data_IF_545456161084
#
_entry.id   IF_545456161084
#
_cell.length_a   1.000
_cell.length_b   1.000
_cell.length_c   1.000
_cell.angle_alpha   90.00
_cell.angle_beta   90.00
_cell.angle_gamma   90.00
#
_symmetry.space_group_name_H-M   'P 1'
#
loop_
_entity.id
_entity.type
_entity.pdbx_description
1 polymer ?
#
# COMPACT_ATOMS: atom_id res chain seq x y z
N UNK A 1 -19.55 -6.30 11.10
CA UNK A 1 -17.85 -7.08 11.00
C UNK A 1 -17.12 -6.16 10.60
N UNK A 2 -15.96 -5.61 11.09
CA UNK A 2 -15.06 -4.77 10.89
C UNK A 2 -14.20 -5.60 9.79
N UNK A 3 -13.82 -5.36 8.62
CA UNK A 3 -13.12 -6.21 8.16
C UNK A 3 -11.84 -5.91 8.49
N UNK A 4 -11.00 -7.26 8.82
CA UNK A 4 -9.40 -6.68 9.24
C UNK A 4 -8.52 -5.48 8.04
N UNK A 5 -8.12 -4.91 8.75
CA UNK A 5 -7.18 -3.50 7.75
C UNK A 5 -5.71 -4.33 8.01
N UNK A 6 -5.26 -4.39 6.23
CA UNK A 6 -3.80 -4.79 6.31
C UNK A 6 -3.25 -3.42 5.84
N UNK A 7 -2.10 -3.42 6.25
CA UNK A 7 -1.30 -2.17 5.61
C UNK A 7 0.33 -2.75 5.11
N UNK A 8 0.54 -2.46 4.26
CA UNK A 8 2.13 -2.67 3.42
C UNK A 8 2.74 -1.07 3.75
N UNK A 9 3.69 -1.65 3.84
CA UNK A 9 4.79 -0.27 4.26
C UNK A 9 6.52 -0.69 4.10
N UNK A 10 7.21 0.15 4.10
CA UNK A 10 8.66 0.02 4.10
C UNK A 10 9.14 1.68 4.85
N UNK A 11 10.73 1.32 5.49
CA UNK A 11 11.02 1.88 6.20
C UNK A 11 11.03 3.57 5.77
N UNK A 12 11.30 4.17 4.92
CA UNK A 12 11.25 5.39 4.81
C UNK A 12 9.74 5.89 5.27
N UNK A 13 8.66 5.26 4.48
CA UNK A 13 7.19 5.57 4.68
C UNK A 13 6.48 5.63 6.26
N UNK A 14 7.50 5.11 6.71
CA UNK A 14 6.96 5.08 8.55
C UNK A 14 8.34 5.91 8.98
N UNK A 15 9.06 6.42 8.50
CA UNK A 15 9.84 7.65 9.07
C UNK A 15 9.05 8.66 9.30
N UNK A 16 8.19 8.76 8.21
CA UNK A 16 7.42 10.16 7.97
C UNK A 16 6.47 10.44 9.00
N UNK A 17 6.54 11.73 9.80
CA UNK A 17 5.33 11.81 11.04
C UNK A 17 4.33 11.93 10.33
N UNK A 18 3.17 11.80 11.51
CA UNK A 18 1.77 12.60 11.01
C UNK A 18 0.87 13.39 11.78
N UNK A 19 0.13 13.85 11.52
CA UNK A 19 -0.75 14.61 12.15
C UNK A 19 -1.63 13.78 13.50
N UNK A 20 -1.68 14.01 14.77
CA UNK A 20 -2.29 13.32 15.83
C UNK A 20 -3.75 12.85 15.31
N UNK A 21 -4.35 12.01 15.47
CA UNK A 21 -5.92 11.24 15.46
C UNK A 21 -6.93 12.27 15.52
N UNK A 22 -6.63 13.13 17.17
CA UNK A 22 -7.64 14.29 17.37
C UNK A 22 -7.47 15.51 16.42
N UNK A 23 -6.76 15.70 15.90
CA UNK A 23 -6.83 16.79 14.81
C UNK A 23 -7.10 16.38 13.90
N UNK A 24 -6.97 15.48 12.90
CA UNK A 24 -7.35 14.63 12.12
C UNK A 24 -8.87 14.35 12.54
N UNK A 25 -9.36 14.39 13.54
CA UNK A 25 -11.17 14.23 13.70
C UNK A 25 -11.43 15.43 13.71
N UNK A 26 -10.58 16.05 14.49
CA UNK A 26 -11.32 17.51 14.87
C UNK A 26 -11.49 18.99 13.45
N UNK A 27 -11.01 18.26 12.57
CA UNK A 27 -10.63 18.63 11.20
C UNK A 27 -11.39 18.33 9.87
N UNK A 28 -11.57 17.16 9.89
CA UNK A 28 -12.32 16.35 8.86
C UNK A 28 -14.18 16.73 9.40
N UNK A 29 -15.30 16.31 8.92
CA UNK A 29 -15.92 16.46 9.05
C UNK A 29 -17.13 15.39 7.44
N UNK A 30 -18.12 15.08 7.92
CA UNK A 30 -18.68 14.03 7.00
C UNK A 30 -19.79 14.88 6.38
N UNK A 31 -20.35 14.63 5.35
CA UNK A 31 -21.68 15.16 4.13
C UNK A 31 -22.23 14.04 3.82
N UNK A 32 -23.64 14.15 4.74
CA UNK A 32 -24.50 12.89 3.81
C UNK A 32 -25.77 13.52 3.49
N UNK A 33 -26.54 12.45 2.39
CA UNK A 33 -27.44 12.95 1.80
C UNK A 33 -28.81 12.81 3.01
N UNK A 34 -29.44 14.18 2.53
CA UNK A 34 -30.46 14.80 3.18
C UNK A 34 -29.70 15.98 4.28
N UNK A 35 -28.71 15.82 4.61
CA UNK A 35 -28.15 16.89 5.33
C UNK A 35 -28.37 18.36 4.88
N UNK A 36 -28.58 19.56 5.56
CA UNK A 36 -28.53 20.69 5.28
C UNK A 36 -26.94 21.38 5.57
N UNK A 37 -26.79 22.30 4.76
CA UNK A 37 -25.66 23.01 4.70
C UNK A 37 -25.82 24.33 3.98
N UNK A 38 -25.72 25.58 4.54
CA UNK A 38 -25.56 26.84 3.28
C UNK A 38 -24.51 26.65 2.75
N UNK A 39 -24.27 26.67 1.30
CA UNK A 39 -23.39 26.30 0.45
C UNK A 39 -21.78 28.00 0.77
N UNK A 40 -22.51 28.95 1.37
CA UNK A 40 -21.37 29.89 1.23
C UNK A 40 -20.38 29.58 2.60
N UNK A 41 -21.00 29.25 3.90
CA UNK A 41 -20.39 28.99 5.30
C UNK A 41 -19.96 27.60 4.85
N UNK A 42 -20.23 26.57 3.96
CA UNK A 42 -19.41 24.88 4.08
C UNK A 42 -18.20 25.62 3.10
N UNK A 43 -18.15 26.32 2.27
CA UNK A 43 -17.33 27.08 1.11
C UNK A 43 -16.16 28.13 1.69
N UNK A 44 -16.81 28.94 2.80
CA UNK A 44 -15.88 29.52 4.04
C UNK A 44 -14.94 28.70 5.17
N UNK A 45 -15.56 27.07 4.77
CA UNK A 45 -15.04 26.37 6.09
C UNK A 45 -13.40 25.61 5.31
N UNK A 46 -14.43 25.21 3.94
CA UNK A 46 -13.47 24.42 3.22
C UNK A 46 -12.09 25.56 2.90
N UNK A 47 -12.30 26.60 2.98
CA UNK A 47 -11.12 27.69 2.35
C UNK A 47 -9.97 27.79 4.11
N UNK A 48 -11.04 27.48 5.33
CA UNK A 48 -10.33 27.95 6.51
C UNK A 48 -9.62 26.36 6.58
N UNK A 49 -9.93 25.38 6.01
CA UNK A 49 -9.46 24.13 6.40
C UNK A 49 -7.81 24.09 5.31
N UNK A 50 -8.09 25.02 4.42
CA UNK A 50 -6.76 24.96 3.56
C UNK A 50 -7.09 24.58 2.01
N UNK A 51 -8.36 24.22 1.67
CA UNK A 51 -8.54 23.31 0.53
C UNK A 51 -8.67 25.06 0.03
N UNK A 52 -8.15 24.81 -1.78
CA UNK A 52 -7.68 26.02 -2.82
C UNK A 52 -8.98 26.26 -3.84
N UNK A 53 -9.42 27.38 -3.59
CA UNK A 53 -11.04 27.07 -4.54
C UNK A 53 -10.40 27.66 -6.05
N UNK A 54 -11.20 26.78 -7.07
CA UNK A 54 -11.17 26.79 -8.47
C UNK A 54 -12.46 26.83 -9.61
N UNK A 55 -12.10 27.14 -10.68
CA UNK A 55 -13.42 26.86 -11.45
C UNK A 55 -13.70 25.32 -11.69
N UNK A 56 -12.82 24.31 -11.53
CA UNK A 56 -12.78 22.92 -12.09
C UNK A 56 -11.96 22.13 -10.79
N UNK A 57 -12.19 20.68 -10.57
CA UNK A 57 -11.14 20.61 -9.31
C UNK A 57 -10.19 19.28 -10.44
N UNK A 58 -9.60 19.27 -10.33
CA UNK A 58 -8.29 18.04 -10.69
C UNK A 58 -7.52 17.79 -9.68
N UNK A 59 -6.93 18.17 -8.65
CA UNK A 59 -5.91 18.02 -7.25
C UNK A 59 -6.98 17.46 -6.13
N UNK A 60 -6.42 16.85 -5.49
CA UNK A 60 -6.85 16.51 -3.84
C UNK A 60 -6.61 17.96 -3.21
N UNK A 61 -7.10 18.40 -2.50
CA UNK A 61 -7.36 20.17 -1.52
C UNK A 61 -7.90 21.14 -2.43
N UNK A 62 -8.44 20.68 -3.83
CA UNK A 62 -9.51 21.53 -4.61
C UNK A 62 -10.71 21.70 -4.63
N UNK A 63 -11.58 22.77 -4.41
CA UNK A 63 -12.66 22.71 -4.23
C UNK A 63 -13.29 23.71 -5.36
N UNK A 64 -14.58 23.26 -5.86
CA UNK A 64 -15.40 24.59 -6.93
C UNK A 64 -16.82 24.36 -7.09
N UNK A 65 -17.27 25.94 -6.68
CA UNK A 65 -18.69 25.71 -6.53
C UNK A 65 -19.46 26.54 -8.00
N UNK A 66 -20.52 25.61 -8.57
CA UNK A 66 -21.02 26.08 -9.51
C UNK A 66 -22.67 26.07 -9.36
N UNK A 67 -23.40 26.87 -9.19
CA UNK A 67 -24.65 27.02 -9.41
C UNK A 67 -24.97 26.50 -7.58
N UNK A 68 -25.94 25.44 -7.84
CA UNK A 68 -26.21 24.35 -6.28
C UNK A 68 -25.26 23.41 -6.65
N UNK A 69 -24.31 23.02 -7.04
CA UNK A 69 -23.20 22.22 -7.32
C UNK A 69 -21.64 22.81 -6.55
N UNK A 70 -21.34 21.53 -5.34
CA UNK A 70 -19.84 21.75 -4.68
C UNK A 70 -19.00 20.38 -4.91
N UNK A 71 -18.18 20.82 -6.10
CA UNK A 71 -17.20 19.62 -6.58
C UNK A 71 -15.92 19.73 -5.18
N UNK A 72 -16.05 18.93 -4.58
CA UNK A 72 -14.60 18.71 -3.44
C UNK A 72 -13.31 17.33 -3.74
N UNK A 73 -12.23 17.62 -3.62
CA UNK A 73 -10.99 16.35 -3.53
C UNK A 73 -10.47 16.42 -2.00
N UNK A 74 -11.58 15.75 -1.66
CA UNK A 74 -10.29 15.32 -0.03
C UNK A 74 -9.18 14.67 -0.32
N UNK A 75 -8.17 14.94 0.44
CA UNK A 75 -7.30 14.03 0.92
C UNK A 75 -7.41 12.22 1.35
N UNK A 76 -8.47 12.02 1.49
CA UNK A 76 -8.81 10.85 1.70
C UNK A 76 -9.36 9.88 0.95
N UNK A 77 -9.37 10.49 -0.49
CA UNK A 77 -10.27 9.85 -1.45
C UNK A 77 -9.56 10.07 -2.97
N UNK A 78 -9.52 8.80 -3.65
CA UNK A 78 -9.16 8.68 -4.96
C UNK A 78 -9.91 9.38 -5.58
N UNK A 79 -10.86 9.65 -5.39
CA UNK A 79 -11.89 10.60 -6.34
C UNK A 79 -12.83 11.88 -6.25
N UNK A 80 -12.38 12.84 -6.93
CA UNK A 80 -13.40 14.14 -6.41
C UNK A 80 -14.31 13.46 -5.93
N UNK A 81 -15.42 14.42 -5.28
CA UNK A 81 -17.14 14.54 -4.60
C UNK A 81 -17.59 15.46 -5.21
N UNK A 82 -18.80 15.13 -5.79
CA UNK A 82 -19.96 16.31 -6.36
C UNK A 82 -21.19 16.49 -5.58
N UNK A 83 -21.39 17.10 -4.88
CA UNK A 83 -22.15 17.37 -4.12
C UNK A 83 -23.53 17.82 -4.52
N UNK A 84 -25.06 17.81 -5.10
CA UNK A 84 -25.96 18.45 -5.52
C UNK A 84 -26.63 19.26 -4.55
N UNK A 85 -26.73 20.07 -4.28
CA UNK A 85 -27.53 21.15 -3.57
C UNK A 85 -29.02 21.45 -4.07
N UNK A 86 -30.35 21.21 -3.30
CA UNK A 86 -31.73 21.89 -3.78
C UNK A 86 -31.99 22.63 -2.52
N UNK A 87 -31.85 23.94 -2.67
CA UNK A 87 -32.05 25.35 -1.47
C UNK A 87 -30.74 24.61 -0.83
N UNK A 88 -30.48 24.85 0.36
CA UNK A 88 -29.39 24.04 1.26
C UNK A 88 -29.58 22.69 1.65
N UNK A 89 -30.19 21.74 0.89
CA UNK A 89 -30.40 20.58 2.00
C UNK A 89 -29.37 19.83 0.36
N UNK A 90 -28.33 18.91 0.67
CA UNK A 90 -27.94 17.67 -0.03
C UNK A 90 -28.59 16.89 -0.73
N UNK A 91 -28.86 16.97 -1.64
CA UNK A 91 -30.05 15.90 -2.81
C UNK A 91 -29.41 15.14 -3.07
N UNK A 92 -27.83 15.48 -3.59
CA UNK A 92 -26.99 13.68 -3.82
C UNK A 92 -25.48 13.63 -3.89
N UNK A 93 -24.92 12.98 -3.24
CA UNK A 93 -23.32 12.75 -3.68
C UNK A 93 -23.14 11.54 -4.61
N UNK A 94 -22.06 12.05 -4.78
CA UNK A 94 -21.48 11.24 -6.25
C UNK A 94 -19.71 11.74 -5.92
N UNK A 95 -18.85 10.51 -6.81
CA UNK A 95 -17.83 10.66 -7.13
C UNK A 95 -17.58 10.93 -8.32
N UNK A 96 -16.57 11.61 -9.23
CA UNK A 96 -16.42 11.75 -10.21
C UNK A 96 -15.17 11.65 -10.76
N UNK A 97 -14.53 11.71 -12.16
CA UNK A 97 -13.67 11.23 -13.34
C UNK A 97 -12.86 12.95 -13.24
N UNK A 98 -11.48 13.05 -12.84
CA UNK A 98 -11.02 14.05 -13.09
C UNK A 98 -11.15 14.45 -14.66
N UNK A 99 -10.51 13.69 -15.17
CA UNK A 99 -10.15 13.88 -16.83
C UNK A 99 -11.25 14.37 -17.17
N UNK A 100 -12.56 13.78 -17.35
CA UNK A 100 -13.93 13.82 -17.98
C UNK A 100 -15.02 14.88 -17.29
N UNK A 101 -14.39 14.84 -15.91
CA UNK A 101 -15.57 16.07 -15.09
C UNK A 101 -16.82 14.82 -14.94
N UNK A 102 -16.93 13.58 -15.13
CA UNK A 102 -18.32 13.16 -15.38
C UNK A 102 -18.78 12.24 -13.84
N UNK A 103 -19.49 12.65 -13.95
CA UNK A 103 -20.27 11.65 -12.58
C UNK A 103 -20.08 10.18 -12.61
N UNK A 104 -19.78 9.38 -11.23
CA UNK A 104 -18.76 7.95 -11.64
C UNK A 104 -20.00 7.36 -10.25
N UNK A 105 -19.89 6.77 -9.43
CA UNK A 105 -20.55 6.54 -7.98
C UNK A 105 -21.23 7.40 -7.32
N UNK A 106 -22.56 7.22 -7.02
CA UNK A 106 -23.43 7.60 -6.30
C UNK A 106 -22.91 7.02 -4.44
N UNK A 107 -23.12 7.88 -3.69
CA UNK A 107 -22.29 7.68 -2.35
C UNK A 107 -23.60 8.01 -1.72
N UNK A 108 -24.04 7.61 -0.62
CA UNK A 108 -24.75 7.79 0.81
C UNK A 108 -24.05 8.72 1.91
N UNK A 109 -22.65 8.97 1.78
CA UNK A 109 -22.23 9.89 2.45
C UNK A 109 -20.56 10.42 1.74
N UNK A 110 -20.20 10.80 2.04
CA UNK A 110 -18.69 11.40 1.72
C UNK A 110 -17.60 12.18 2.95
N UNK A 111 -16.50 11.89 3.37
CA UNK A 111 -15.53 12.44 4.14
C UNK A 111 -14.67 13.38 3.63
N UNK A 112 -14.76 14.57 4.23
CA UNK A 112 -13.92 15.73 3.67
C UNK A 112 -12.81 15.99 4.97
N UNK A 113 -11.61 15.45 4.34
CA UNK A 113 -10.40 15.71 5.15
C UNK A 113 -9.60 16.47 4.42
N UNK A 114 -8.77 17.66 4.85
CA UNK A 114 -7.68 18.40 4.60
C UNK A 114 -6.55 17.85 4.63
N UNK A 115 -5.81 18.37 3.85
CA UNK A 115 -4.33 18.49 4.16
C UNK A 115 -3.72 19.00 5.89
N UNK A 116 -3.58 17.76 6.42
CA UNK A 116 -2.97 18.07 7.48
C UNK A 116 -1.21 18.00 7.87
N UNK A 117 -0.85 18.20 6.59
CA UNK A 117 0.72 18.57 6.99
C UNK A 117 0.88 19.90 6.80
N UNK A 118 -0.74 20.68 6.50
CA UNK A 118 -0.40 22.79 6.44
C UNK A 118 -0.97 23.03 7.50
N UNK A 119 -1.58 21.88 7.84
CA UNK A 119 -2.31 22.90 9.30
C UNK A 119 -1.74 23.42 10.26
N UNK A 120 -0.74 24.21 9.80
CA UNK A 120 -0.82 24.81 11.32
C UNK A 120 -0.19 24.48 12.72
N UNK A 121 0.09 22.90 12.86
CA UNK A 121 -0.20 22.27 13.78
C UNK A 121 1.03 21.65 14.30
N UNK A 122 1.71 22.42 15.03
CA UNK A 122 3.34 22.06 15.49
C UNK A 122 3.48 20.72 16.16
N UNK A 123 2.80 20.18 16.28
CA UNK A 123 2.54 18.52 16.75
C UNK A 123 2.31 17.39 15.79
N UNK A 124 3.23 16.83 15.99
CA UNK A 124 2.95 15.15 14.84
C UNK A 124 3.13 14.38 15.90
N UNK A 125 2.97 13.24 15.10
CA UNK A 125 2.99 12.14 16.20
C UNK A 125 3.71 10.66 15.21
N UNK A 126 4.34 9.54 15.46
CA UNK A 126 4.74 8.74 15.13
C UNK A 126 3.81 8.14 14.31
N UNK A 127 4.02 7.40 12.88
CA UNK A 127 2.82 6.81 12.00
C UNK A 127 2.57 5.49 13.45
N UNK A 128 3.41 4.85 13.56
CA UNK A 128 3.09 3.79 14.37
C UNK A 128 2.26 3.70 15.64
N UNK A 129 1.98 4.82 16.63
CA UNK A 129 1.16 5.13 17.34
C UNK A 129 -0.28 5.10 16.92
N UNK A 130 -0.52 5.30 15.64
CA UNK A 130 -1.81 4.52 15.29
C UNK A 130 -2.47 3.16 14.94
N UNK A 131 -0.94 2.22 14.82
CA UNK A 131 -1.77 0.93 15.00
C UNK A 131 -2.12 0.69 16.46
N UNK A 132 -3.70 0.12 15.99
CA UNK A 132 -3.99 -0.37 17.79
C UNK A 132 -3.18 -1.53 17.91
N UNK A 133 -3.19 -1.71 19.48
CA UNK A 133 -2.57 -2.59 20.21
C UNK A 133 -3.01 -3.73 19.99
N UNK A 134 -3.46 -4.15 19.15
CA UNK A 134 -4.38 -5.89 18.99
C UNK A 134 -3.73 -6.38 17.52
N UNK A 135 -2.67 -5.59 17.07
CA UNK A 135 -2.73 -5.80 15.74
C UNK A 135 -1.37 -6.46 15.52
N UNK A 136 -0.99 -7.71 14.62
CA UNK A 136 -0.06 -8.30 13.95
C UNK A 136 1.05 -7.43 13.13
N UNK A 137 2.18 -6.90 13.68
CA UNK A 137 3.37 -6.63 13.11
C UNK A 137 3.65 -7.55 12.55
N UNK A 138 4.17 -7.74 10.92
CA UNK A 138 5.06 -9.00 9.93
C UNK A 138 6.23 -7.77 9.96
N UNK A 139 7.22 -7.93 9.87
CA UNK A 139 8.84 -7.82 9.42
C UNK A 139 9.53 -9.04 9.31
N UNK A 140 10.60 -8.34 8.48
CA UNK A 140 11.38 -9.27 7.99
C UNK A 140 13.17 -9.23 8.81
N UNK A 141 13.40 -8.30 9.42
CA UNK A 141 13.88 -7.60 9.82
C UNK A 141 13.82 -6.00 10.70
N UNK A 142 13.57 -6.55 12.05
CA UNK A 142 12.90 -5.23 13.01
C UNK A 142 14.02 -4.34 13.34
N UNK A 143 15.07 -5.04 13.55
CA UNK A 143 16.44 -3.95 13.78
C UNK A 143 17.35 -3.20 12.34
N UNK A 144 17.20 -3.55 11.49
CA UNK A 144 16.91 -3.53 9.22
C UNK A 144 16.39 -2.21 9.62
N UNK A 145 15.24 -2.18 9.89
CA UNK A 145 13.98 -1.15 9.92
C UNK A 145 14.37 -0.21 10.62
N UNK A 146 14.52 -0.39 11.72
CA UNK A 146 14.73 0.97 13.01
C UNK A 146 16.25 1.75 12.65
N UNK A 147 17.28 0.87 12.14
CA UNK A 147 18.91 1.17 11.57
C UNK A 147 18.40 1.96 10.31
N UNK A 148 17.54 1.82 9.58
CA UNK A 148 16.94 2.67 8.27
C UNK A 148 16.24 3.99 8.52
N UNK A 149 15.32 3.67 9.35
CA UNK A 149 14.94 5.02 9.72
C UNK A 149 15.72 5.77 10.85
N UNK A 150 16.77 5.58 11.06
CA UNK A 150 17.31 6.24 12.12
C UNK A 150 19.12 6.89 10.90
N UNK A 151 18.67 6.30 9.81
CA UNK A 151 19.77 6.73 8.94
C UNK A 151 19.10 8.09 7.88
N UNK A 152 17.32 7.78 8.12
CA UNK A 152 17.05 8.69 7.11
C UNK A 152 16.60 9.81 7.90
N UNK A 153 16.30 9.91 9.52
CA UNK A 153 16.89 10.50 10.23
C UNK A 153 17.75 11.55 10.40
N UNK A 154 19.17 11.17 9.80
CA UNK A 154 20.10 11.70 10.28
C UNK A 154 20.76 12.84 8.70
N UNK A 155 20.22 11.73 7.63
CA UNK A 155 20.42 12.28 6.40
C UNK A 155 19.17 13.41 6.83
N UNK A 156 18.28 13.85 6.83
CA UNK A 156 17.47 14.28 7.09
C UNK A 156 16.45 14.55 5.44
N UNK A 157 16.46 15.95 5.33
CA UNK A 157 15.64 16.31 3.63
C UNK A 157 17.06 15.67 2.30
N UNK A 158 16.57 15.33 1.43
CA UNK A 158 17.76 15.57 0.32
C UNK A 158 17.88 16.72 0.31
N UNK A 159 19.01 16.45 -0.35
CA UNK A 159 19.76 18.08 -0.90
C UNK A 159 19.39 18.46 -1.84
N UNK A 160 18.35 17.93 -2.81
CA UNK A 160 17.49 18.77 -3.89
C UNK A 160 16.18 19.65 -3.14
N UNK A 161 15.64 19.44 -1.98
CA UNK A 161 14.66 19.96 -1.39
C UNK A 161 15.67 21.35 -0.48
N UNK A 162 16.74 21.00 -0.13
CA UNK A 162 17.25 21.76 0.47
C UNK A 162 18.20 23.08 -0.46
N UNK A 163 18.49 22.46 -1.73
CA UNK A 163 18.97 23.08 -2.93
C UNK A 163 17.53 24.00 -3.42
N UNK A 164 16.89 23.47 -3.12
CA UNK A 164 15.23 24.22 -3.62
C UNK A 164 14.58 25.36 -2.91
N UNK A 165 15.63 25.55 -1.52
CA UNK A 165 15.34 26.92 -0.31
C UNK A 165 16.07 27.52 -0.71
N UNK A 166 17.12 27.10 -1.34
CA UNK A 166 18.38 28.45 -1.76
C UNK A 166 17.83 29.07 -2.87
N UNK A 167 16.69 28.56 -3.54
CA UNK A 167 16.05 29.43 -4.81
C UNK A 167 14.84 30.58 -4.67
N UNK A 168 14.79 29.79 -3.40
CA UNK A 168 13.25 30.97 -2.90
C UNK A 168 13.39 32.00 -1.82
N UNK A 169 12.30 33.02 -2.78
CA UNK A 169 12.52 34.35 -2.06
C UNK A 169 12.59 33.99 -0.05
N UNK A 170 13.84 34.67 0.24
CA UNK A 170 13.80 34.73 2.13
C UNK A 170 12.69 34.15 2.84
N UNK A 171 11.32 35.52 2.55
CA UNK A 171 10.07 35.16 3.11
C UNK A 171 9.79 33.86 3.45
N UNK A 172 9.49 33.17 2.01
CA UNK A 172 9.01 31.42 1.11
C UNK A 172 10.18 30.98 2.05
N UNK A 173 11.51 30.56 1.79
CA UNK A 173 12.47 30.21 2.37
C UNK A 173 12.65 29.93 3.98
N UNK A 174 12.03 30.73 4.73
CA UNK A 174 12.01 30.79 5.89
C UNK A 174 10.80 30.34 6.27
N UNK A 175 9.78 30.15 5.74
CA UNK A 175 8.05 29.70 5.92
C UNK A 175 8.85 27.97 5.84
N UNK A 176 8.91 27.87 4.84
CA UNK A 176 9.36 26.23 4.44
C UNK A 176 10.30 25.62 4.79
N UNK A 177 11.30 26.07 5.75
CA UNK A 177 12.14 26.00 6.59
C UNK A 177 11.90 25.42 7.95
N UNK A 178 11.06 26.13 8.75
CA UNK A 178 10.15 26.18 9.80
C UNK A 178 9.13 24.74 9.63
N UNK A 179 8.43 24.41 8.18
CA UNK A 179 8.23 23.38 7.90
C UNK A 179 8.92 22.21 7.61
N UNK A 180 10.20 22.55 7.18
CA UNK A 180 11.47 21.20 7.34
C UNK A 180 11.98 20.96 8.64
N UNK A 181 11.28 21.38 10.14
CA UNK A 181 11.75 20.36 10.70
C UNK A 181 11.67 19.03 10.85
N UNK A 182 13.13 18.61 11.15
CA UNK A 182 13.28 17.28 11.28
C UNK A 182 12.83 16.44 12.06
N UNK A 183 12.67 17.25 13.58
CA UNK A 183 12.18 16.27 14.70
C UNK A 183 10.54 16.69 14.52
N UNK A 184 9.82 17.23 13.97
CA UNK A 184 8.58 17.44 13.22
C UNK A 184 7.90 16.68 12.56
N UNK A 185 9.01 16.45 11.57
CA UNK A 185 8.96 15.24 10.36
C UNK A 185 8.95 14.47 9.90
N UNK A 186 9.77 13.85 10.71
CA UNK A 186 10.43 12.60 10.99
C UNK A 186 10.38 11.68 12.46
N UNK A 187 10.42 10.29 12.48
CA UNK A 187 10.46 9.87 13.30
C UNK A 187 11.73 8.91 13.49
N UNK A 188 12.84 8.84 14.63
CA UNK A 188 13.45 7.89 14.77
C UNK A 188 13.00 6.02 15.17
N UNK A 189 14.04 5.42 14.52
CA UNK A 189 13.71 3.91 14.31
C UNK A 189 13.59 3.31 16.41
N UNK A 190 14.28 4.14 17.34
CA UNK A 190 13.44 3.83 18.63
C UNK A 190 11.76 4.02 18.66
N UNK A 191 11.34 4.73 17.75
CA UNK A 191 9.88 4.89 18.37
C UNK A 191 9.29 3.34 18.14
N UNK A 192 9.44 2.98 16.93
CA UNK A 192 9.45 1.59 15.94
C UNK A 192 9.75 0.36 16.72
N UNK A 193 11.00 0.33 17.65
CA UNK A 193 11.31 -0.55 18.69
C UNK A 193 10.51 -0.78 19.65
N UNK A 194 10.55 0.35 20.45
CA UNK A 194 9.26 0.72 21.73
C UNK A 194 8.19 0.25 21.52
N UNK A 195 7.50 0.26 20.16
CA UNK A 195 5.88 0.12 19.94
C UNK A 195 6.17 -1.27 19.98
N UNK A 196 6.65 -2.18 19.17
CA UNK A 196 7.11 -3.36 18.65
C UNK A 196 6.95 -4.23 19.74
N UNK A 197 7.69 -3.61 21.15
CA UNK A 197 7.27 -4.39 22.23
C UNK A 197 6.10 -4.87 22.72
N UNK A 198 5.13 -3.61 22.24
CA UNK A 198 4.01 -3.89 22.94
C UNK A 198 2.79 -4.93 21.68
N UNK A 199 3.26 -5.04 20.69
CA UNK A 199 2.04 -5.49 19.64
C UNK A 199 2.93 -6.92 19.18
N UNK A 200 2.10 -8.02 19.05
CA UNK A 200 2.07 -8.95 18.64
C UNK A 200 3.09 -9.40 17.21
N UNK A 201 4.01 -10.04 17.35
CA UNK A 201 5.18 -9.60 16.16
C UNK A 201 5.91 -10.86 15.47
N UNK A 202 5.60 -11.19 14.47
CA UNK A 202 6.20 -12.20 13.14
C UNK A 202 7.38 -11.45 13.04
N UNK A 203 8.47 -12.60 12.97
CA UNK A 203 9.45 -11.98 12.59
C UNK A 203 10.19 -12.96 11.50
N UNK A 204 10.47 -12.62 9.85
CA UNK A 204 10.49 -13.37 9.26
C UNK A 204 12.12 -13.59 9.21
N UNK A 205 13.24 -14.07 10.02
CA UNK A 205 14.31 -14.03 9.87
C UNK A 205 15.17 -15.28 9.88
N UNK A 206 16.41 -15.74 9.33
CA UNK A 206 17.52 -16.80 9.27
C UNK A 206 17.58 -17.11 10.46
N UNK A 207 17.56 -16.73 11.27
CA UNK A 207 18.56 -16.81 12.50
C UNK A 207 17.31 -15.89 14.10
N UNK A 208 15.91 -17.00 14.65
CA UNK A 208 15.16 -16.50 15.64
C UNK A 208 16.00 -15.68 16.57
N UNK A 209 15.53 -14.73 17.67
CA UNK A 209 16.61 -14.61 18.76
C UNK A 209 15.75 -15.90 19.72
N UNK A 210 16.55 -15.91 20.52
CA UNK A 210 16.57 -16.54 21.63
C UNK A 210 15.16 -16.81 22.73
N UNK A 211 14.57 -15.46 23.01
CA UNK A 211 13.01 -15.25 23.39
C UNK A 211 12.60 -15.39 22.64
N UNK A 212 12.17 -15.99 21.22
CA UNK A 212 10.76 -16.35 20.57
C UNK A 212 9.97 -16.99 21.15
N UNK A 213 8.79 -17.20 21.71
CA UNK A 213 7.58 -17.53 22.38
C UNK A 213 7.57 -18.90 21.40
N UNK A 214 7.42 -18.65 20.43
CA UNK A 214 7.25 -20.10 19.11
C UNK A 214 8.54 -19.53 17.94
N UNK A 215 8.81 -20.94 17.55
CA UNK A 215 9.83 -20.56 15.86
C UNK A 215 9.00 -21.61 15.15
N UNK A 216 8.85 -21.25 13.87
CA UNK A 216 8.55 -21.99 12.64
C UNK A 216 9.67 -22.27 11.82
N UNK A 217 10.44 -23.31 11.27
CA UNK A 217 11.34 -23.47 10.38
C UNK A 217 10.24 -23.55 9.33
N UNK A 218 11.27 -23.38 7.88
CA UNK A 218 10.39 -23.56 6.51
C UNK A 218 12.35 -24.24 5.91
N UNK A 219 11.58 -25.32 5.41
CA UNK A 219 13.02 -25.89 4.58
C UNK A 219 12.49 -26.09 3.15
N UNK A 220 12.65 -24.61 2.79
CA UNK A 220 11.91 -23.95 1.19
C UNK A 220 13.33 -23.93 0.45
N UNK A 221 13.60 -24.29 -1.08
CA UNK A 221 14.28 -23.88 -2.17
C UNK A 221 13.55 -23.20 -2.62
N UNK A 222 14.28 -21.93 -3.46
CA UNK A 222 13.96 -21.84 -4.43
C UNK A 222 13.54 -22.52 -5.39
N UNK A 223 12.36 -22.15 -6.89
CA UNK A 223 12.64 -22.70 -8.13
C UNK A 223 13.91 -22.70 -8.91
N UNK A 224 14.36 -23.79 -9.37
CA UNK A 224 15.66 -23.54 -10.53
C UNK A 224 15.46 -22.76 -11.21
N UNK A 225 16.14 -22.56 -12.14
CA UNK A 225 15.95 -21.34 -13.32
C UNK A 225 16.31 -22.41 -14.54
N UNK A 226 15.07 -22.75 -15.50
CA UNK A 226 14.83 -24.04 -16.24
C UNK A 226 15.73 -23.31 -17.65
N UNK A 227 15.63 -21.56 -17.94
CA UNK A 227 15.75 -21.03 -19.53
C UNK A 227 14.93 -21.41 -20.70
N UNK A 228 14.06 -22.10 -20.53
CA UNK A 228 13.00 -22.56 -21.62
C UNK A 228 13.60 -23.76 -21.65
N UNK A 229 14.24 -24.81 -21.16
CA UNK A 229 15.19 -25.82 -21.34
C UNK A 229 14.11 -26.76 -20.74
N UNK A 230 13.08 -27.53 -21.61
CA UNK A 230 11.75 -27.92 -21.37
C UNK A 230 13.04 -29.81 -20.86
N UNK A 231 13.69 -30.17 -21.59
CA UNK A 231 14.15 -31.51 -21.12
C UNK A 231 14.54 -31.70 -19.76
N UNK A 232 15.49 -30.82 -18.96
CA UNK A 232 16.09 -30.21 -17.69
C UNK A 232 14.62 -29.58 -16.95
N UNK A 233 13.73 -29.11 -17.31
CA UNK A 233 12.49 -29.50 -16.59
C UNK A 233 11.74 -30.92 -16.24
N UNK A 234 11.72 -31.31 -17.08
CA UNK A 234 11.57 -33.11 -17.34
C UNK A 234 12.16 -33.34 -16.06
N UNK A 235 13.29 -33.35 -16.62
CA UNK A 235 14.56 -34.84 -15.64
C UNK A 235 14.23 -34.17 -14.28
N UNK A 236 13.80 -33.26 -14.26
CA UNK A 236 14.14 -32.43 -12.86
C UNK A 236 12.38 -32.68 -11.60
N UNK A 237 11.36 -32.52 -12.78
CA UNK A 237 10.34 -33.22 -12.54
C UNK A 237 10.58 -34.68 -12.18
N UNK A 238 10.68 -35.78 -13.17
CA UNK A 238 11.02 -37.25 -12.83
C UNK A 238 11.89 -37.25 -11.32
N UNK A 239 12.87 -36.58 -11.32
CA UNK A 239 13.62 -36.62 -9.97
C UNK A 239 12.66 -36.15 -8.56
N UNK A 240 11.83 -34.99 -8.63
CA UNK A 240 11.22 -34.91 -7.55
C UNK A 240 10.06 -35.56 -7.30
N UNK A 241 9.59 -36.49 -8.54
CA UNK A 241 8.94 -37.24 -8.21
C UNK A 241 9.57 -39.12 -7.53
N UNK A 242 10.69 -39.07 -7.86
CA UNK A 242 10.79 -40.37 -7.40
C UNK A 242 11.76 -40.28 -5.97
N UNK A 243 11.65 -38.57 -5.66
CA UNK A 243 11.93 -38.13 -4.04
C UNK A 243 10.79 -38.28 -3.36
N UNK A 244 9.28 -38.64 -4.20
CA UNK A 244 8.10 -38.68 -3.48
C UNK A 244 7.56 -36.93 -3.21
N UNK A 245 7.73 -36.47 -4.06
CA UNK A 245 7.15 -34.47 -4.10
C UNK A 245 5.91 -34.80 -4.64
N UNK A 246 5.25 -33.96 -4.53
CA UNK A 246 4.48 -33.78 -5.85
C UNK A 246 4.35 -32.16 -6.11
N UNK A 247 4.15 -32.21 -7.20
CA UNK A 247 4.56 -31.39 -8.16
C UNK A 247 3.20 -30.36 -8.37
N UNK A 248 3.35 -29.25 -8.58
CA UNK A 248 2.18 -27.94 -9.17
C UNK A 248 2.75 -27.08 -9.62
N UNK A 249 2.31 -26.99 -11.11
CA UNK A 249 2.37 -25.29 -11.46
C UNK A 249 1.63 -24.84 -11.77
N UNK A 250 1.87 -23.34 -10.78
CA UNK A 250 1.23 -21.69 -11.18
C UNK A 250 1.15 -21.46 -12.20
N UNK A 251 -0.28 -21.12 -12.63
CA UNK A 251 -0.10 -19.91 -14.14
C UNK A 251 -0.83 -18.87 -13.77
N UNK A 252 -1.27 -17.82 -14.43
CA UNK A 252 -2.23 -17.00 -14.44
C UNK A 252 -4.23 -17.75 -15.50
N UNK A 253 -3.80 -18.36 -15.82
CA UNK A 253 -4.49 -18.62 -16.57
C UNK A 253 -4.44 -20.47 -17.02
N UNK A 254 -5.67 -21.28 -17.19
CA UNK A 254 -5.61 -22.84 -17.82
C UNK A 254 -4.91 -22.89 -18.94
N UNK A 255 -4.53 -21.90 -19.78
CA UNK A 255 -4.67 -22.09 -21.14
C UNK A 255 -2.72 -21.78 -21.15
N UNK A 256 -2.36 -21.29 -20.18
CA UNK A 256 -0.71 -21.40 -19.84
C UNK A 256 -0.61 -23.15 -19.35
N UNK A 257 -1.00 -23.18 -18.40
CA UNK A 257 -1.09 -24.80 -18.24
C UNK A 257 -1.33 -25.81 -19.23
N UNK A 258 -2.10 -25.62 -19.88
CA UNK A 258 -2.61 -26.67 -20.83
C UNK A 258 -1.16 -26.45 -22.21
N UNK A 259 -0.85 -25.53 -22.25
CA UNK A 259 0.74 -25.50 -23.00
C UNK A 259 1.74 -26.16 -22.62
N UNK A 260 2.02 -25.92 -20.74
CA UNK A 260 2.89 -26.32 -20.73
C UNK A 260 2.78 -28.36 -20.67
N UNK A 261 1.41 -28.76 -20.63
CA UNK A 261 1.33 -29.96 -20.46
C UNK A 261 1.45 -30.31 -21.97
N UNK A 262 1.10 -29.85 -22.74
CA UNK A 262 0.94 -30.28 -24.32
C UNK A 262 3.23 -30.73 -24.64
N UNK A 263 3.83 -29.59 -24.13
CA UNK A 263 5.20 -29.71 -24.43
C UNK A 263 5.73 -30.62 -23.99
N UNK A 264 5.23 -31.09 -22.34
CA UNK A 264 5.70 -32.12 -21.67
C UNK A 264 5.55 -33.55 -22.12
N UNK A 265 3.80 -33.54 -22.68
CA UNK A 265 3.34 -34.57 -23.67
C UNK A 265 4.25 -35.10 -24.76
N UNK A 266 4.87 -34.08 -25.56
CA UNK A 266 5.45 -33.91 -26.58
C UNK A 266 6.55 -34.62 -26.44
N UNK A 267 7.48 -34.29 -25.39
CA UNK A 267 8.71 -34.64 -25.12
C UNK A 267 8.76 -36.02 -24.51
N UNK A 268 7.87 -36.37 -23.77
CA UNK A 268 7.66 -37.98 -23.31
C UNK A 268 6.41 -38.63 -24.44
N UNK A 269 6.67 -38.91 -25.66
CA UNK A 269 5.53 -39.35 -25.82
C UNK A 269 4.53 -39.75 -25.34
N UNK A 270 3.31 -39.69 -24.62
CA UNK A 270 2.96 -39.80 -23.67
C UNK A 270 1.81 -38.80 -23.57
N UNK A 271 0.35 -39.08 -24.41
CA UNK A 271 -0.39 -37.95 -24.08
C UNK A 271 -1.50 -38.74 -23.13
N UNK A 272 -1.46 -37.13 -22.63
CA UNK A 272 -2.60 -37.15 -21.37
C UNK A 272 -1.35 -37.64 -20.14
N UNK A 273 -0.82 -37.01 -19.92
CA UNK A 273 0.16 -38.09 -18.61
C UNK A 273 0.37 -37.11 -17.91
N UNK A 274 0.11 -37.43 -16.52
CA UNK A 274 0.12 -36.95 -15.20
C UNK A 274 1.14 -35.94 -14.68
N UNK A 275 1.86 -35.12 -15.62
CA UNK A 275 3.25 -34.67 -15.34
C UNK A 275 3.20 -33.55 -14.17
N UNK A 276 1.89 -32.91 -13.69
CA UNK A 276 1.91 -32.16 -12.63
C UNK A 276 0.35 -31.97 -12.12
N UNK A 277 -0.17 -31.28 -11.20
CA UNK A 277 -1.00 -30.59 -11.11
C UNK A 277 -1.46 -29.30 -11.34
N UNK A 278 -2.17 -28.71 -12.11
CA UNK A 278 -2.27 -27.56 -12.74
C UNK A 278 -2.91 -26.65 -11.52
N UNK A 279 -2.55 -25.46 -11.14
CA UNK A 279 -3.52 -24.36 -10.62
C UNK A 279 -3.63 -23.23 -11.00
N UNK A 280 -4.61 -22.45 -11.56
CA UNK A 280 -4.91 -21.42 -12.28
C UNK A 280 -4.74 -19.86 -10.45
N UNK A 281 -3.69 -19.91 -10.32
CA UNK A 281 -3.04 -18.74 -9.68
C UNK A 281 -1.87 -18.52 -9.50
N UNK A 282 -1.09 -17.00 -9.64
CA UNK A 282 0.07 -17.33 -9.75
C UNK A 282 1.13 -17.12 -8.03
N UNK A 283 2.55 -16.86 -8.05
CA UNK A 283 3.06 -16.68 -7.05
C UNK A 283 4.15 -15.41 -7.95
N UNK A 284 4.66 -14.58 -6.74
CA UNK A 284 5.78 -14.12 -7.21
C UNK A 284 7.23 -15.16 -7.70
N UNK A 285 7.28 -16.27 -7.08
CA UNK A 285 8.39 -17.06 -7.14
C UNK A 285 8.11 -18.41 -6.84
N UNK A 286 8.27 -19.47 -7.37
CA UNK A 286 7.82 -20.95 -7.50
C UNK A 286 8.95 -21.33 -6.38
N UNK A 287 8.97 -22.26 -5.47
CA UNK A 287 9.88 -22.79 -4.23
C UNK A 287 9.68 -24.62 -4.65
N UNK A 288 10.18 -24.99 -3.86
CA UNK A 288 10.41 -26.54 -3.27
C UNK A 288 10.13 -26.48 -1.73
N UNK A 289 9.18 -27.47 -0.77
CA UNK A 289 9.32 -27.33 0.37
C UNK A 289 9.63 -28.88 0.44
N UNK A 290 10.55 -29.02 1.42
CA UNK A 290 10.94 -30.33 1.71
C UNK A 290 10.32 -31.14 2.78
N UNK A 291 9.59 -30.23 3.64
CA UNK A 291 8.91 -30.84 5.03
C UNK A 291 7.53 -31.60 4.40
N UNK A 292 7.10 -30.67 3.31
CA UNK A 292 5.48 -31.05 2.70
C UNK A 292 5.69 -32.12 1.61
N UNK A 293 6.98 -32.25 1.24
CA UNK A 293 6.96 -32.64 -0.06
C UNK A 293 6.00 -32.71 -1.41
N UNK A 294 6.79 -30.72 -1.74
CA UNK A 294 5.70 -30.35 -2.43
C UNK A 294 6.50 -29.59 -3.82
N UNK A 295 6.43 -29.06 -4.75
CA UNK A 295 7.07 -28.31 -5.29
C UNK A 295 6.08 -27.81 -5.91
N UNK A 296 5.89 -26.19 -5.92
CA UNK A 296 5.00 -25.32 -6.14
C UNK A 296 5.84 -24.30 -7.35
N UNK A 297 6.18 -24.66 -8.87
CA UNK A 297 6.60 -23.81 -9.65
C UNK A 297 5.98 -22.57 -10.47
N UNK A 298 6.35 -21.90 -10.74
CA UNK A 298 5.55 -20.64 -11.44
C UNK A 298 5.71 -20.76 -13.11
N UNK A 299 4.84 -20.25 -14.30
CA UNK A 299 5.39 -20.81 -15.85
C UNK A 299 5.69 -19.77 -15.78
N UNK A 300 5.79 -18.66 -15.30
CA UNK A 300 6.44 -17.41 -15.82
C UNK A 300 8.17 -17.79 -15.51
N UNK A 301 8.55 -18.22 -14.64
CA UNK A 301 9.88 -18.72 -14.77
C UNK A 301 10.17 -20.02 -15.10
N UNK A 302 9.87 -20.71 -15.35
CA UNK A 302 9.72 -21.64 -16.65
C UNK A 302 10.11 -21.18 -17.82
N UNK A 303 9.57 -20.30 -17.90
CA UNK A 303 9.13 -19.48 -19.36
C UNK A 303 10.16 -18.07 -19.29
N UNK A 304 10.99 -18.26 -18.50
CA UNK A 304 11.97 -16.94 -18.80
C UNK A 304 10.57 -15.46 -18.83
N UNK A 305 9.87 -15.22 -18.01
CA UNK A 305 8.88 -13.88 -18.26
C UNK A 305 8.72 -13.27 -16.96
N UNK A 306 8.62 -12.30 -16.89
CA UNK A 306 8.30 -11.26 -16.07
C UNK A 306 7.11 -12.01 -15.22
N UNK A 307 6.85 -11.26 -13.82
CA UNK A 307 5.68 -11.76 -13.53
C UNK A 307 5.39 -10.05 -13.56
N UNK A 308 3.66 -10.60 -13.98
CA UNK A 308 2.83 -8.97 -14.35
C UNK A 308 2.33 -8.34 -12.80
#
# INVERSE_FOLDING_TARGET
>A
TERPLMIVTFPAAITEKVAPKKTLTEQSFTIKEGDTFDLTKLSEKLLELGFRRCDYVYEPGEFAVRGSILDVFSFSSEHPYRIDFFGDDVESLRTFEVQTQLSAERRSEVSIVPDTADSGANTTVDFVEYVPDESLLIVRDLIFVADTMNQIYKEGFSKQAEQSLEELPEAEAEGLRKKLNRELMLSQGTSLLRRATDLRRVELVTNPEAEAEAVVCFHTSPQPLFHKNFELLREHFDKARAEGNRLFILADSAKQNERLQHILDELTGTENADHFTPVTRTLHAGFSDQDLHLCCFTDHQIFDRFHK
#
